data_IF_228842999608
#
_entry.id   IF_228842999608
#
_cell.length_a   1.000
_cell.length_b   1.000
_cell.length_c   1.000
_cell.angle_alpha   90.00
_cell.angle_beta   90.00
_cell.angle_gamma   90.00
#
_symmetry.space_group_name_H-M   'P 1'
#
loop_
_entity.id
_entity.type
_entity.pdbx_description
1 polymer ?
#
# COMPACT_ATOMS: atom_id res chain seq x y z
N UNK A 1 -6.04 -15.19 -31.45
CA UNK A 1 -5.25 -15.15 -30.09
C UNK A 1 -4.12 -14.40 -29.77
N UNK A 2 -3.10 -14.76 -30.32
CA UNK A 2 -1.64 -13.67 -30.28
C UNK A 2 -2.20 -12.28 -29.67
N UNK A 3 -3.04 -11.34 -30.57
CA UNK A 3 -3.06 -9.82 -30.14
C UNK A 3 -3.98 -9.67 -28.72
N UNK A 4 -5.07 -10.78 -27.99
CA UNK A 4 -5.23 -10.65 -27.36
C UNK A 4 -4.54 -10.63 -26.12
N UNK A 5 -3.40 -11.53 -26.06
CA UNK A 5 -1.89 -11.90 -25.14
C UNK A 5 -1.13 -10.68 -24.90
N UNK A 6 -0.92 -9.74 -26.23
CA UNK A 6 -0.23 -8.70 -25.91
C UNK A 6 -0.66 -7.89 -25.29
N UNK A 7 -2.52 -7.27 -25.23
CA UNK A 7 -3.24 -7.04 -24.93
C UNK A 7 -3.38 -7.01 -23.64
N UNK A 8 -3.17 -8.11 -22.64
CA UNK A 8 -3.27 -8.31 -21.36
C UNK A 8 -2.30 -8.00 -20.93
N UNK A 9 -0.94 -8.66 -21.40
CA UNK A 9 0.46 -8.40 -21.16
C UNK A 9 0.79 -6.97 -20.49
N UNK A 10 0.49 -6.19 -21.79
CA UNK A 10 0.26 -4.48 -21.83
C UNK A 10 -0.02 -3.93 -20.75
N UNK A 11 -1.26 -4.25 -20.64
CA UNK A 11 -1.76 -4.04 -19.17
C UNK A 11 -1.75 -4.18 -17.83
N UNK A 12 -1.62 -5.40 -17.52
CA UNK A 12 -0.50 -5.94 -16.17
C UNK A 12 0.75 -5.04 -16.23
N UNK A 13 1.50 -4.78 -17.50
CA UNK A 13 2.95 -4.60 -17.26
C UNK A 13 2.55 -3.24 -16.95
N UNK A 14 1.79 -2.38 -17.40
CA UNK A 14 1.46 -0.82 -17.40
C UNK A 14 1.19 -0.63 -15.33
N UNK A 15 -0.03 -1.72 -15.41
CA UNK A 15 -0.16 -1.40 -13.83
C UNK A 15 1.07 -1.66 -13.12
N UNK A 16 1.62 -2.71 -13.00
CA UNK A 16 2.66 -3.30 -12.62
C UNK A 16 4.29 -1.77 -12.79
N UNK A 17 4.36 -1.57 -13.92
CA UNK A 17 5.06 -0.47 -14.04
C UNK A 17 4.60 1.32 -13.26
N UNK A 18 3.35 1.43 -13.13
CA UNK A 18 2.88 2.84 -13.00
C UNK A 18 3.02 2.48 -11.16
N UNK A 19 2.82 1.19 -11.08
CA UNK A 19 2.80 1.16 -9.48
C UNK A 19 4.33 1.22 -8.80
N UNK A 20 5.10 0.84 -9.59
CA UNK A 20 6.64 0.97 -9.26
C UNK A 20 7.24 2.07 -9.57
N UNK A 21 6.63 3.14 -10.13
CA UNK A 21 7.27 4.25 -10.66
C UNK A 21 6.11 5.03 -8.75
N UNK A 22 4.95 4.82 -8.86
CA UNK A 22 4.85 5.34 -7.84
C UNK A 22 5.15 5.17 -6.31
N UNK A 23 5.72 3.89 -6.28
CA UNK A 23 6.68 3.28 -5.12
C UNK A 23 7.61 3.93 -5.28
N UNK A 24 8.78 3.88 -6.16
CA UNK A 24 10.18 4.79 -6.79
C UNK A 24 9.38 6.44 -6.40
N UNK A 25 8.29 6.46 -6.54
CA UNK A 25 8.39 8.57 -6.54
C UNK A 25 7.91 8.71 -4.91
N UNK A 26 7.23 7.52 -4.18
CA UNK A 26 7.06 7.70 -2.85
C UNK A 26 8.40 7.57 -1.40
N UNK A 27 9.22 6.68 -2.60
CA UNK A 27 10.37 6.31 -1.90
C UNK A 27 11.64 7.76 -2.05
N UNK A 28 11.32 8.22 -3.33
CA UNK A 28 12.17 9.46 -3.40
C UNK A 28 11.64 10.19 -2.39
N UNK A 29 10.52 10.68 -2.52
CA UNK A 29 10.24 11.58 -1.86
C UNK A 29 10.29 11.61 0.04
N UNK A 30 10.41 10.09 0.40
CA UNK A 30 10.82 9.91 1.42
C UNK A 30 12.13 10.20 2.14
N UNK A 31 13.28 10.51 1.40
CA UNK A 31 14.48 11.78 1.41
C UNK A 31 14.03 13.32 1.17
N UNK A 32 14.28 13.76 2.50
CA UNK A 32 13.34 15.28 2.31
C UNK A 32 14.75 15.96 1.25
N UNK A 33 14.44 16.46 0.26
CA UNK A 33 15.37 17.11 -0.75
C UNK A 33 15.89 18.53 -0.96
N UNK A 34 14.86 19.05 0.77
CA UNK A 34 15.95 19.99 1.24
C UNK A 34 16.13 19.66 2.15
N UNK A 35 18.23 20.49 2.19
CA UNK A 35 19.14 20.05 3.04
C UNK A 35 18.67 19.58 4.50
N UNK A 36 18.18 18.79 5.23
CA UNK A 36 18.44 18.03 6.50
C UNK A 36 19.06 16.72 6.16
N UNK A 37 20.45 17.33 6.45
CA UNK A 37 21.10 15.61 6.64
C UNK A 37 20.81 15.57 7.93
N UNK A 38 20.22 14.20 7.54
CA UNK A 38 19.60 13.46 8.44
C UNK A 38 20.81 12.64 9.22
N UNK A 39 21.97 13.74 10.13
CA UNK A 39 22.69 13.14 10.94
C UNK A 39 22.02 11.23 11.04
N UNK A 40 22.70 10.07 10.85
CA UNK A 40 22.59 8.98 10.84
C UNK A 40 23.33 8.68 12.25
N UNK A 41 24.35 10.12 12.44
CA UNK A 41 24.93 10.11 14.13
C UNK A 41 23.59 10.32 14.87
N UNK A 42 23.31 10.82 14.93
CA UNK A 42 21.86 11.66 16.05
C UNK A 42 20.85 10.21 15.96
N UNK A 43 21.69 9.15 17.61
CA UNK A 43 20.69 8.25 18.00
C UNK A 43 19.21 9.06 18.43
N UNK A 44 18.46 8.23 18.30
CA UNK A 44 17.40 9.29 18.53
C UNK A 44 16.91 9.31 20.28
N UNK A 45 17.68 10.36 20.14
CA UNK A 45 17.51 10.94 21.66
C UNK A 45 16.77 11.30 22.65
N UNK A 46 15.16 11.30 21.99
CA UNK A 46 14.40 11.40 22.59
C UNK A 46 12.83 10.38 22.20
N UNK A 47 12.31 10.27 23.57
CA UNK A 47 11.11 9.02 23.22
C UNK A 47 9.92 9.71 22.13
N UNK A 48 9.95 10.90 21.73
CA UNK A 48 9.61 11.35 20.44
C UNK A 48 9.90 10.85 19.14
N UNK A 49 10.98 10.97 18.98
CA UNK A 49 11.87 10.76 17.59
C UNK A 49 11.32 9.06 17.12
N UNK A 50 11.75 8.52 18.23
CA UNK A 50 11.08 6.61 17.88
C UNK A 50 9.62 6.73 17.61
N UNK A 51 8.61 7.32 18.46
CA UNK A 51 7.43 7.72 18.05
C UNK A 51 7.18 7.90 16.97
N UNK A 52 7.78 8.91 16.42
CA UNK A 52 7.31 8.96 14.80
C UNK A 52 8.01 8.17 13.82
N UNK A 53 9.12 7.17 14.06
CA UNK A 53 9.68 6.38 13.46
C UNK A 53 8.85 4.94 13.73
N UNK A 54 8.27 5.04 14.89
CA UNK A 54 7.30 3.39 15.25
C UNK A 54 5.95 3.86 14.66
N UNK A 55 5.45 5.25 14.39
CA UNK A 55 3.59 5.57 13.52
C UNK A 55 4.50 5.67 12.02
N UNK A 56 5.34 5.75 11.78
CA UNK A 56 5.45 5.54 9.97
C UNK A 56 5.63 4.19 9.60
N UNK A 57 5.99 3.49 10.45
CA UNK A 57 6.76 1.98 10.10
C UNK A 57 5.05 1.05 10.70
N UNK A 58 4.45 1.39 11.25
CA UNK A 58 2.88 0.46 11.49
C UNK A 58 2.05 0.43 10.02
N UNK A 59 1.86 2.09 9.96
CA UNK A 59 0.94 2.12 8.59
C UNK A 59 1.82 1.75 7.38
N UNK A 60 3.39 1.47 7.41
CA UNK A 60 3.84 1.23 5.59
C UNK A 60 3.85 -0.30 5.78
N UNK A 61 4.05 -1.24 7.31
CA UNK A 61 3.72 -2.66 7.09
C UNK A 61 2.69 -3.03 6.60
N UNK A 62 1.99 -2.36 7.48
CA UNK A 62 0.39 -2.68 7.23
C UNK A 62 -0.19 -2.35 5.67
N UNK A 63 0.17 -1.67 5.00
CA UNK A 63 -0.28 -1.25 3.83
C UNK A 63 0.52 -2.31 3.03
N UNK A 64 1.58 -2.36 3.21
CA UNK A 64 2.36 -3.83 2.10
C UNK A 64 1.78 -4.96 2.61
N UNK A 65 0.95 -5.66 3.47
CA UNK A 65 0.44 -6.53 4.00
C UNK A 65 -1.45 -6.83 3.57
N UNK A 66 -1.77 -4.91 3.29
CA UNK A 66 -3.15 -5.43 2.56
C UNK A 66 -3.63 -5.25 0.85
N UNK A 67 -1.75 -4.80 0.30
CA UNK A 67 -1.83 -4.67 -0.89
C UNK A 67 -1.52 -6.33 -1.05
N UNK A 68 -0.59 -7.24 -0.87
CA UNK A 68 -0.81 -8.99 -1.10
C UNK A 68 -2.09 -9.17 -1.21
N UNK A 69 -2.67 -8.89 0.17
CA UNK A 69 -4.18 -9.35 0.19
C UNK A 69 -5.18 -9.09 -1.03
N UNK A 70 -4.92 -7.73 -1.55
CA UNK A 70 -6.13 -7.11 -2.16
C UNK A 70 -5.69 -7.61 -3.48
N UNK A 71 -4.44 -7.77 -3.81
CA UNK A 71 -3.92 -8.46 -5.50
C UNK A 71 -4.53 -9.86 -5.13
N UNK A 72 -4.81 -10.45 -4.12
CA UNK A 72 -5.66 -11.95 -4.53
C UNK A 72 -6.94 -12.15 -4.09
N UNK A 73 -7.67 -11.26 -3.72
CA UNK A 73 -8.96 -10.88 -3.56
C UNK A 73 -9.73 -10.29 -4.69
N UNK A 74 -8.69 -9.26 -5.34
CA UNK A 74 -9.11 -8.70 -6.48
C UNK A 74 -9.22 -9.27 -7.78
N UNK A 75 -8.19 -9.98 -7.48
CA UNK A 75 -8.48 -10.51 -9.40
C UNK A 75 -9.16 -12.11 -9.01
N UNK A 76 -9.52 -12.63 -8.35
CA UNK A 76 -10.25 -13.13 -7.93
C UNK A 76 -11.98 -13.16 -8.00
N UNK A 77 -12.46 -11.20 -7.22
CA UNK A 77 -12.94 -10.72 -7.38
C UNK A 77 -13.90 -10.14 -8.64
N UNK A 78 -12.16 -9.95 -9.85
CA UNK A 78 -13.05 -9.72 -11.38
C UNK A 78 -13.22 -11.17 -12.05
N UNK A 79 -12.60 -12.31 -12.00
CA UNK A 79 -13.28 -13.62 -11.58
C UNK A 79 -14.17 -13.97 -11.94
N UNK A 80 -14.56 -13.67 -10.55
CA UNK A 80 -16.32 -14.20 -10.28
C UNK A 80 -16.85 -12.96 -10.69
N UNK A 81 -16.94 -11.81 -10.93
CA UNK A 81 -17.62 -10.57 -11.91
C UNK A 81 -17.70 -11.19 -13.42
N UNK A 82 -16.84 -11.44 -13.73
CA UNK A 82 -16.76 -11.77 -15.55
C UNK A 82 -18.13 -12.84 -15.57
N UNK A 83 -17.64 -14.11 -14.64
CA UNK A 83 -18.69 -15.13 -14.77
C UNK A 83 -20.17 -14.77 -14.69
N UNK A 84 -20.31 -14.25 -13.48
CA UNK A 84 -21.65 -14.09 -12.89
C UNK A 84 -21.36 -12.64 -12.38
N UNK A 85 -22.02 -11.32 -13.44
CA UNK A 85 -22.09 -10.26 -12.81
C UNK A 85 -22.60 -9.84 -11.37
N UNK A 86 -23.85 -9.95 -11.65
CA UNK A 86 -24.83 -10.25 -10.10
C UNK A 86 -23.61 -10.39 -8.59
N UNK A 87 -22.50 -11.17 -9.04
CA UNK A 87 -22.15 -10.73 -7.42
C UNK A 87 -21.21 -9.56 -7.59
N UNK A 88 -20.40 -8.38 -8.36
CA UNK A 88 -20.48 -7.33 -7.93
C UNK A 88 -20.12 -7.12 -6.96
N UNK A 89 -21.31 -6.61 -5.94
CA UNK A 89 -21.74 -5.53 -4.78
C UNK A 89 -21.06 -6.89 -3.50
N UNK A 90 -20.75 -7.71 -3.93
CA UNK A 90 -20.62 -8.89 -2.79
C UNK A 90 -18.85 -9.28 -2.83
N UNK A 91 -18.26 -9.16 -4.02
CA UNK A 91 -17.03 -8.85 -4.18
C UNK A 91 -16.26 -8.07 -3.97
N UNK A 92 -16.92 -6.83 -3.86
CA UNK A 92 -16.79 -5.33 -3.52
C UNK A 92 -16.50 -5.48 -1.85
N UNK A 93 -17.41 -6.20 -0.80
CA UNK A 93 -17.24 -6.44 0.07
C UNK A 93 -15.74 -7.58 0.71
N UNK A 94 -15.66 -8.28 0.05
CA UNK A 94 -14.51 -8.90 0.07
C UNK A 94 -12.95 -8.53 0.08
N UNK A 95 -13.23 -7.60 -1.13
CA UNK A 95 -11.95 -6.57 -1.26
C UNK A 95 -11.91 -5.36 -0.17
N UNK A 96 -12.99 -5.05 0.12
CA UNK A 96 -13.09 -4.25 1.21
C UNK A 96 -12.65 -4.60 2.47
N UNK A 97 -12.97 -5.87 3.29
CA UNK A 97 -12.23 -6.78 4.02
C UNK A 97 -10.45 -6.61 4.17
N UNK A 98 -9.86 -6.96 2.86
CA UNK A 98 -9.04 -7.09 2.77
C UNK A 98 -8.02 -5.76 3.00
N UNK A 99 -8.87 -4.28 2.69
CA UNK A 99 -7.82 -3.05 2.98
C UNK A 99 -8.24 -2.97 4.59
N UNK A 100 -8.83 -3.97 5.39
CA UNK A 100 -9.24 -3.19 6.36
C UNK A 100 -7.76 -3.34 7.27
N UNK A 101 -6.80 -4.58 7.01
CA UNK A 101 -5.50 -4.42 7.19
C UNK A 101 -4.82 -3.32 7.69
N UNK A 102 -4.79 -2.21 6.03
CA UNK A 102 -4.29 -0.92 6.37
C UNK A 102 -4.99 0.06 7.23
N UNK A 103 -6.10 -0.13 7.36
CA UNK A 103 -6.95 0.87 8.20
C UNK A 103 -6.49 1.30 9.67
N UNK A 104 -6.31 -0.33 9.80
CA UNK A 104 -5.92 -1.43 11.27
C UNK A 104 -4.13 -0.62 11.63
N UNK A 105 -3.39 -0.40 10.63
CA UNK A 105 -2.25 -0.34 10.91
C UNK A 105 -1.96 1.68 11.04
N UNK A 106 -3.06 2.23 9.85
CA UNK A 106 -3.29 3.62 10.00
C UNK A 106 -4.02 3.99 11.73
N UNK A 107 -4.92 3.37 12.31
CA UNK A 107 -5.63 3.59 13.32
C UNK A 107 -4.02 3.88 14.57
N UNK A 108 -3.48 2.65 14.26
CA UNK A 108 -2.48 2.98 15.43
C UNK A 108 -1.20 3.43 14.92
N UNK A 109 -1.51 4.02 13.82
CA UNK A 109 -0.05 5.06 13.51
C UNK A 109 -0.83 6.57 14.35
N UNK A 110 -2.47 6.91 14.27
CA UNK A 110 -2.79 7.98 14.67
C UNK A 110 -2.84 7.99 15.92
N UNK A 111 -2.75 6.79 16.57
CA UNK A 111 -3.20 7.42 17.92
C UNK A 111 -1.46 7.26 18.29
N UNK A 112 -0.90 6.65 18.15
CA UNK A 112 0.79 6.81 18.08
C UNK A 112 0.98 8.46 18.18
N UNK A 113 0.81 9.08 17.05
CA UNK A 113 1.06 10.88 16.94
C UNK A 113 0.02 11.64 17.94
N UNK A 114 -1.33 10.96 18.16
CA UNK A 114 -2.31 11.42 19.25
C UNK A 114 -1.53 11.62 20.98
N UNK A 115 -0.75 11.10 20.98
CA UNK A 115 0.28 10.90 22.38
C UNK A 115 1.23 11.34 22.29
N UNK A 116 2.21 11.84 21.47
CA UNK A 116 3.45 12.34 21.68
C UNK A 116 3.15 14.41 21.79
#
# INVERSE_FOLDING_TARGET
MRPVLYALLTVDGVGLAALVVVAVLALGGLFPTGAQAASLSQAPSSASDWAYLGAGLSTGLATIGAGIAVAATGSAALGSVAERPELFGRSLVYVGLAEGIAIYGLIVSIIILGRI
#
